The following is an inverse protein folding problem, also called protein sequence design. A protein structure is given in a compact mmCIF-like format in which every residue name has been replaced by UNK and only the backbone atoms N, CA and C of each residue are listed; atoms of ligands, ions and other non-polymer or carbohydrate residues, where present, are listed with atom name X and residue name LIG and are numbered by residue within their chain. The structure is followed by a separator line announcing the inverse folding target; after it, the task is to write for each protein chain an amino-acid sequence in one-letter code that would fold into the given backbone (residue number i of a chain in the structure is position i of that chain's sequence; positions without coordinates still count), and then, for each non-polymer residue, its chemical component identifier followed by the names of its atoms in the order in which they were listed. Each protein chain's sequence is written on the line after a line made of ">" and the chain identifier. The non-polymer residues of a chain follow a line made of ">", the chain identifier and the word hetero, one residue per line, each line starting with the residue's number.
data_IF_445350976669
#
_entry.id   IF_445350976669
#
_cell.length_a   1.000
_cell.length_b   1.000
_cell.length_c   1.000
_cell.angle_alpha   90.00
_cell.angle_beta   90.00
_cell.angle_gamma   90.00
#
_symmetry.space_group_name_H-M   'P 1'
#
loop_
_entity.id
_entity.type
_entity.pdbx_description
1 polymer ?
#
# COMPACT_ATOMS: atom_id res chain seq x y z
N UNK A 1 -33.29 -1.49 -7.32
CA UNK A 1 -32.20 -1.59 -6.98
C UNK A 1 -30.94 -1.64 -6.16
N UNK A 2 -31.67 -2.60 -5.42
CA UNK A 2 -31.47 -2.53 -3.98
C UNK A 2 -30.36 -3.34 -3.20
N UNK A 3 -29.80 -4.51 -3.75
CA UNK A 3 -29.26 -5.31 -3.11
C UNK A 3 -27.65 -5.57 -3.47
N UNK A 4 -27.05 -4.87 -4.52
CA UNK A 4 -25.77 -5.21 -4.88
C UNK A 4 -24.81 -4.43 -4.28
N UNK A 5 -24.98 -3.34 -3.60
CA UNK A 5 -24.22 -2.57 -2.56
C UNK A 5 -23.74 -2.93 -1.75
N UNK A 6 -24.75 -3.85 -0.66
CA UNK A 6 -24.03 -4.80 0.44
C UNK A 6 -23.23 -5.46 -0.11
N UNK A 7 -23.29 -6.55 -1.10
CA UNK A 7 -22.65 -7.67 -1.51
C UNK A 7 -21.27 -7.29 -1.87
N UNK A 8 -21.65 -6.10 -2.49
CA UNK A 8 -19.73 -5.14 -3.15
C UNK A 8 -18.90 -4.95 -1.67
N UNK A 9 -19.79 -3.80 -0.29
CA UNK A 9 -19.36 -3.85 0.36
C UNK A 9 -18.76 -4.96 1.31
N UNK A 10 -19.03 -6.30 1.31
CA UNK A 10 -18.65 -7.36 1.85
C UNK A 10 -17.39 -8.05 0.90
N UNK A 11 -17.36 -7.67 0.12
CA UNK A 11 -16.24 -8.33 -0.55
C UNK A 11 -15.32 -7.34 -0.85
N UNK A 12 -15.20 -5.88 -0.83
CA UNK A 12 -14.22 -4.95 -0.70
C UNK A 12 -13.75 -4.83 0.84
N UNK A 13 -14.78 -5.15 1.98
CA UNK A 13 -14.21 -5.28 3.13
C UNK A 13 -13.32 -6.14 3.73
N UNK A 14 -14.02 -7.59 3.19
CA UNK A 14 -12.76 -8.65 3.51
C UNK A 14 -11.51 -8.22 2.97
N UNK A 15 -11.50 -7.94 1.48
CA UNK A 15 -10.19 -7.60 0.66
C UNK A 15 -9.28 -6.85 1.32
N UNK A 16 -9.96 -5.63 1.95
CA UNK A 16 -9.23 -4.65 2.88
C UNK A 16 -8.89 -5.42 4.26
N UNK A 17 -9.67 -5.51 4.52
CA UNK A 17 -9.45 -6.53 5.94
C UNK A 17 -7.90 -7.64 5.51
N UNK A 18 -8.13 -9.01 4.35
CA UNK A 18 -6.92 -9.45 4.25
C UNK A 18 -5.28 -8.35 4.02
N UNK A 19 -5.65 -7.71 3.09
CA UNK A 19 -5.04 -6.65 2.48
C UNK A 19 -3.85 -6.43 4.16
N UNK A 20 -4.96 -5.35 4.92
CA UNK A 20 -4.11 -4.34 6.16
C UNK A 20 -3.25 -5.86 6.98
N UNK A 21 -4.18 -7.16 7.33
CA UNK A 21 -3.29 -8.08 8.38
C UNK A 21 -2.18 -8.63 7.18
N UNK A 22 -2.19 -8.92 6.12
CA UNK A 22 -0.69 -9.17 5.00
C UNK A 22 0.28 -8.14 5.48
N UNK A 23 0.15 -6.90 5.22
CA UNK A 23 0.65 -5.38 5.74
C UNK A 23 1.07 -5.31 7.02
N UNK A 24 0.02 -5.64 8.53
CA UNK A 24 0.48 -5.77 9.57
C UNK A 24 1.14 -7.06 9.70
N UNK A 25 1.43 -7.86 8.65
CA UNK A 25 1.99 -8.89 9.21
C UNK A 25 3.72 -9.01 9.07
N UNK A 26 3.93 -8.22 7.61
CA UNK A 26 4.58 -7.84 7.16
C UNK A 26 5.67 -6.96 7.87
N UNK A 27 5.31 -5.64 8.13
CA UNK A 27 5.90 -4.44 8.75
C UNK A 27 7.02 -4.95 9.65
N UNK A 28 7.01 -5.96 10.45
CA UNK A 28 8.00 -6.85 11.80
C UNK A 28 9.05 -7.51 10.88
N UNK A 29 8.73 -8.00 9.96
CA UNK A 29 10.05 -8.40 8.58
C UNK A 29 10.72 -7.64 8.07
N UNK A 30 10.26 -6.67 7.80
CA UNK A 30 10.63 -5.56 7.09
C UNK A 30 12.45 -5.31 7.64
N UNK A 31 12.81 -4.92 8.58
CA UNK A 31 14.14 -4.67 9.38
C UNK A 31 14.65 -5.98 8.86
N UNK A 32 14.26 -7.20 9.42
CA UNK A 32 14.71 -8.19 9.04
C UNK A 32 15.67 -8.91 7.37
N UNK A 33 14.56 -7.95 6.84
CA UNK A 33 14.87 -8.42 5.00
C UNK A 33 15.71 -7.89 4.52
N UNK A 34 16.01 -6.29 5.27
CA UNK A 34 17.10 -5.33 4.85
C UNK A 34 18.13 -5.56 5.57
N UNK A 35 18.16 -6.58 6.72
CA UNK A 35 19.41 -6.90 7.79
C UNK A 35 20.06 -8.52 6.57
N UNK A 36 18.92 -9.37 6.66
CA UNK A 36 19.61 -10.32 5.94
C UNK A 36 19.41 -10.69 4.81
N UNK A 37 18.69 -10.21 3.72
CA UNK A 37 18.56 -10.33 1.93
C UNK A 37 19.56 -9.13 1.38
N UNK A 38 19.56 -8.13 2.59
CA UNK A 38 20.41 -7.18 1.74
C UNK A 38 21.28 -6.61 1.98
N UNK A 39 21.71 -7.08 3.34
CA UNK A 39 23.16 -7.17 3.89
C UNK A 39 23.22 -6.34 4.79
N UNK A 40 22.96 -5.17 4.95
CA UNK A 40 22.53 -3.51 5.58
C UNK A 40 22.85 -3.93 6.94
N UNK A 41 24.12 -4.02 7.49
CA UNK A 41 24.27 -3.78 8.90
C UNK A 41 24.90 -2.31 9.16
N UNK A 42 24.86 -1.36 8.48
CA UNK A 42 24.93 0.04 9.40
C UNK A 42 23.58 0.40 8.49
N UNK A 43 22.85 1.48 9.94
CA UNK A 43 22.24 2.30 9.18
C UNK A 43 20.75 1.48 9.03
N UNK A 44 20.43 0.50 9.39
CA UNK A 44 19.33 -0.40 8.93
C UNK A 44 17.93 0.58 9.96
N UNK A 45 18.03 1.15 11.34
CA UNK A 45 17.26 2.55 11.49
C UNK A 45 16.35 3.20 10.62
N UNK A 46 17.92 3.88 9.79
CA UNK A 46 17.30 4.56 9.37
C UNK A 46 16.89 4.36 7.56
N UNK A 47 17.22 3.50 7.04
CA UNK A 47 16.45 3.01 6.05
C UNK A 47 14.82 2.60 6.19
N UNK A 48 14.78 1.55 7.58
CA UNK A 48 13.33 1.37 8.00
C UNK A 48 12.49 2.91 8.00
N UNK A 49 13.39 3.16 9.15
CA UNK A 49 12.57 4.57 9.01
C UNK A 49 12.31 5.79 8.13
N UNK A 50 12.94 5.58 6.69
CA UNK A 50 12.64 6.13 5.59
C UNK A 50 11.97 5.51 4.57
N UNK A 51 11.94 3.99 4.84
CA UNK A 51 11.04 3.28 4.14
C UNK A 51 9.58 3.75 4.36
N UNK A 52 9.44 3.47 6.04
CA UNK A 52 7.83 3.79 6.39
C UNK A 52 7.75 5.42 6.23
N UNK A 53 8.59 6.55 6.23
CA UNK A 53 8.17 7.52 6.14
C UNK A 53 7.45 8.03 4.76
N UNK A 54 8.66 7.91 3.78
CA UNK A 54 8.01 7.74 2.56
C UNK A 54 7.27 7.12 2.17
N UNK A 55 6.51 6.41 2.35
CA UNK A 55 5.03 5.72 2.26
C UNK A 55 3.92 6.61 2.91
N UNK A 56 4.35 7.02 4.21
CA UNK A 56 3.14 7.90 4.25
C UNK A 56 3.56 9.32 3.64
N UNK A 57 4.74 9.99 3.21
CA UNK A 57 4.95 11.33 1.91
C UNK A 57 4.03 11.22 1.23
N UNK A 58 4.12 10.12 0.58
CA UNK A 58 3.32 9.84 -1.03
C UNK A 58 2.38 9.47 -0.78
N UNK A 59 1.66 9.05 -0.14
CA UNK A 59 0.21 8.80 0.60
C UNK A 59 -0.33 10.19 0.47
N UNK A 60 0.06 10.77 1.71
CA UNK A 60 -0.37 12.36 1.71
C UNK A 60 -0.06 13.47 0.63
N UNK A 61 0.95 13.40 -0.12
CA UNK A 61 1.00 13.72 -1.53
C UNK A 61 -0.01 13.67 -2.57
N UNK A 62 -0.26 12.55 -2.46
CA UNK A 62 -1.40 11.82 -3.71
C UNK A 62 -2.55 11.97 -3.30
N UNK A 63 -3.17 12.21 -2.03
CA UNK A 63 -4.57 12.47 -0.84
C UNK A 63 -5.59 13.01 -1.73
N UNK A 64 -4.85 14.33 -2.02
CA UNK A 64 -5.51 15.48 -2.73
C UNK A 64 -6.15 14.99 -3.91
N UNK A 65 -4.82 14.88 -4.99
CA UNK A 65 -4.99 14.30 -6.28
C UNK A 65 -6.30 13.07 -6.38
N UNK A 66 -6.45 11.52 -5.53
CA UNK A 66 -6.83 10.55 -6.06
C UNK A 66 -8.53 11.40 -5.27
N UNK A 67 -8.15 11.75 -4.35
CA UNK A 67 -9.91 12.59 -3.62
C UNK A 67 -10.71 13.20 -4.59
N UNK A 68 -10.10 13.70 -5.19
CA UNK A 68 -10.89 14.79 -6.38
C UNK A 68 -10.86 13.92 -7.51
N UNK A 69 -10.49 12.96 -7.75
CA UNK A 69 -10.66 11.32 -8.80
C UNK A 69 -11.45 11.01 -8.69
N UNK A 70 -12.11 10.43 -6.84
CA UNK A 70 -12.73 9.90 -6.30
C UNK A 70 -14.58 10.63 -7.28
N UNK A 71 -14.07 12.02 -6.97
CA UNK A 71 -15.35 12.83 -6.67
C UNK A 71 -15.79 12.74 -8.34
N UNK A 72 -14.94 12.87 -8.56
CA UNK A 72 -15.09 12.62 -10.84
C UNK A 72 -15.49 11.31 -11.34
N UNK A 73 -15.12 10.16 -10.93
CA UNK A 73 -15.01 9.01 -11.35
C UNK A 73 -15.54 8.02 -10.56
N UNK A 74 -16.44 8.54 -9.23
CA UNK A 74 -17.11 7.33 -8.16
C UNK A 74 -16.43 6.39 -7.67
N UNK A 75 -16.34 6.46 -6.41
CA UNK A 75 -15.86 5.73 -5.61
C UNK A 75 -15.39 4.20 -5.31
N UNK A 76 -16.72 3.66 -6.45
CA UNK A 76 -16.62 2.22 -6.28
C UNK A 76 -15.62 1.74 -7.61
N UNK A 77 -15.05 2.50 -8.75
CA UNK A 77 -14.21 2.34 -9.66
C UNK A 77 -12.76 2.31 -9.17
N UNK A 78 -12.17 3.43 -8.35
CA UNK A 78 -11.47 3.90 -7.42
C UNK A 78 -11.01 2.95 -6.23
N UNK A 79 -11.38 1.86 -5.74
CA UNK A 79 -11.64 0.83 -5.05
C UNK A 79 -11.68 -0.05 -5.55
N UNK A 80 -11.54 -0.87 -6.26
CA UNK A 80 -11.06 -1.86 -7.06
C UNK A 80 -9.69 -1.72 -7.91
N UNK A 81 -9.70 -0.27 -8.53
CA UNK A 81 -8.27 0.04 -8.85
C UNK A 81 -7.14 0.16 -7.79
N UNK A 82 -7.44 0.79 -6.70
CA UNK A 82 -6.92 0.71 -5.31
C UNK A 82 -6.23 -0.93 -5.10
N UNK A 83 -7.61 -1.36 -4.77
CA UNK A 83 -7.43 -2.98 -4.49
C UNK A 83 -6.20 -4.09 -5.35
N UNK A 84 -6.24 -3.96 -6.68
CA UNK A 84 -5.64 -4.46 -7.95
C UNK A 84 -3.70 -3.80 -8.01
N UNK A 85 -3.74 -2.71 -7.49
CA UNK A 85 -2.60 -1.81 -7.74
C UNK A 85 -1.83 -2.08 -6.58
N UNK A 86 -2.37 -2.49 -5.32
CA UNK A 86 -2.18 -2.78 -3.85
C UNK A 86 -1.51 -3.93 -4.30
N UNK A 87 -2.55 -5.39 -4.72
CA UNK A 87 -2.33 -6.64 -4.89
C UNK A 87 -1.16 -7.16 -6.29
N UNK A 88 -0.96 -5.87 -6.77
CA UNK A 88 0.10 -6.05 -7.76
C UNK A 88 1.47 -5.45 -7.29
N UNK A 89 1.73 -4.55 -5.85
CA UNK A 89 2.56 -4.01 -5.40
C UNK A 89 2.95 -5.39 -4.34
N UNK A 90 2.23 -5.41 -3.90
CA UNK A 90 2.50 -7.05 -2.71
C UNK A 90 3.03 -8.04 -3.87
N UNK A 91 2.99 -8.44 -5.19
CA UNK A 91 3.54 -9.19 -5.61
C UNK A 91 4.72 -8.54 -5.97
N UNK A 92 5.09 -7.37 -6.43
CA UNK A 92 6.18 -6.54 -6.56
C UNK A 92 7.38 -6.67 -5.52
N UNK A 93 7.13 -6.61 -4.03
CA UNK A 93 7.69 -6.80 -2.88
C UNK A 93 8.72 -8.48 -3.07
N UNK A 94 7.85 -9.35 -3.66
CA UNK A 94 8.73 -10.69 -3.94
C UNK A 94 9.43 -10.41 -4.48
N UNK A 95 9.82 -9.73 -5.76
CA UNK A 95 10.54 -9.74 -6.74
C UNK A 95 12.21 -8.71 -6.48
N UNK A 96 11.54 -8.09 -5.08
CA UNK A 96 12.64 -7.08 -4.78
C UNK A 96 13.99 -7.70 -3.90
N UNK A 97 15.26 -7.45 -4.60
CA UNK A 97 16.50 -7.53 -4.01
C UNK A 97 17.44 -6.73 -4.03
N UNK A 98 16.97 -5.33 -3.60
CA UNK A 98 17.87 -4.59 -3.65
C UNK A 98 17.04 -3.19 -2.91
N UNK A 99 17.81 -2.70 -1.49
CA UNK A 99 16.66 -1.19 -0.95
C UNK A 99 16.48 -0.02 -2.06
N UNK A 100 16.85 0.05 -3.25
CA UNK A 100 16.48 0.87 -4.08
C UNK A 100 15.27 0.53 -4.54
N UNK A 101 14.99 -0.91 -4.92
CA UNK A 101 13.85 -1.40 -5.23
C UNK A 101 13.16 -1.72 -4.29
N UNK A 102 13.00 -2.04 -3.11
CA UNK A 102 12.09 -1.60 -2.08
C UNK A 102 11.29 -0.35 -1.57
N UNK A 103 12.16 0.75 -1.99
CA UNK A 103 11.77 2.08 -1.54
C UNK A 103 10.70 2.43 -3.16
N UNK A 104 11.14 2.04 -4.24
CA UNK A 104 10.50 2.26 -5.68
C UNK A 104 9.02 1.73 -4.88
N UNK A 105 9.23 0.11 -4.74
CA UNK A 105 7.74 -0.32 -4.54
C UNK A 105 6.61 0.28 -3.29
N UNK A 106 7.81 0.89 -2.17
CA UNK A 106 7.20 1.67 -1.33
C UNK A 106 6.15 3.01 -1.89
N UNK A 107 7.31 3.42 -2.53
CA UNK A 107 6.34 4.94 -3.17
C UNK A 107 5.36 4.31 -4.66
N UNK A 108 5.34 3.07 -5.18
CA UNK A 108 4.18 2.76 -5.75
C UNK A 108 2.96 2.02 -4.78
N UNK A 109 3.49 1.76 -3.89
CA UNK A 109 2.55 1.38 -2.92
C UNK A 109 2.13 2.37 -2.34
N UNK A 110 2.85 3.47 -2.08
CA UNK A 110 1.97 4.57 -1.09
C UNK A 110 1.34 5.58 -2.45
N UNK A 111 1.35 5.71 -3.71
CA UNK A 111 0.43 6.19 -4.56
C UNK A 111 -1.06 5.43 -4.83
N UNK A 112 -0.67 4.25 -4.70
CA UNK A 112 -1.80 3.17 -5.06
C UNK A 112 -2.71 3.29 -3.63
N UNK A 113 -2.47 3.44 -2.54
CA UNK A 113 -2.79 3.78 -1.13
C UNK A 113 -3.03 5.04 -0.88
N UNK A 114 -2.83 6.25 -1.67
CA UNK A 114 -3.55 7.73 -1.49
C UNK A 114 -4.71 7.59 -2.03
N UNK A 115 -5.52 6.78 -2.21
CA UNK A 115 -7.09 6.71 -2.82
C UNK A 115 -7.61 6.98 -1.90
N UNK A 116 -7.90 8.30 -0.79
CA UNK A 116 -8.43 8.76 -0.25
C UNK A 116 -10.08 8.19 0.39
N UNK A 117 -9.85 7.20 1.65
CA UNK A 117 -11.43 7.15 2.05
C UNK A 117 -11.34 5.70 2.67
N UNK A 118 -10.25 4.82 2.88
CA UNK A 118 -10.09 3.55 3.21
C UNK A 118 -9.60 3.31 4.32
N UNK A 119 -8.70 4.34 4.77
CA UNK A 119 -7.69 4.51 6.16
C UNK A 119 -8.58 5.22 7.40
N UNK A 120 -9.90 5.86 7.28
CA UNK A 120 -10.77 6.35 8.55
C UNK A 120 -11.71 5.73 8.51
#
# INVERSE_FOLDING_TARGET
>A
MELYWKRNLYILWLGLFFNHMAYTLSVPFFPLFLQNDLGIRSRLEAWSGISISISFLISGLCAPFWGSLADKYGSKLMLVRSGIGLGAAHLANYFVHDPYMFILVRIFQGLMAGSGGLDL
#
